data_IF_494843937482
#
_entry.id   IF_494843937482
#
_cell.length_a   1.000
_cell.length_b   1.000
_cell.length_c   1.000
_cell.angle_alpha   90.00
_cell.angle_beta   90.00
_cell.angle_gamma   90.00
#
_symmetry.space_group_name_H-M   'P 1'
#
loop_
_entity.id
_entity.type
_entity.pdbx_description
1 polymer ?
#
# COMPACT_ATOMS: atom_id res chain seq x y z
N UNK A 1 57.94 -17.94 14.66
CA UNK A 1 56.57 -18.50 14.68
C UNK A 1 56.01 -17.42 13.96
N UNK A 2 54.80 -17.39 13.37
CA UNK A 2 53.62 -16.30 13.40
C UNK A 2 54.17 -15.03 12.79
N UNK A 3 54.96 -14.87 11.41
CA UNK A 3 54.14 -13.35 10.66
C UNK A 3 53.42 -13.71 9.69
N UNK A 4 53.33 -14.91 9.19
CA UNK A 4 52.54 -14.94 7.58
C UNK A 4 50.92 -15.14 8.47
N UNK A 5 50.72 -15.73 9.31
CA UNK A 5 49.33 -15.70 9.56
C UNK A 5 48.57 -14.67 10.45
N UNK A 6 49.65 -13.70 10.30
CA UNK A 6 48.51 -12.55 11.05
C UNK A 6 48.04 -11.79 9.42
N UNK A 7 49.08 -11.35 8.61
CA UNK A 7 48.43 -10.89 7.08
C UNK A 7 47.30 -11.58 6.65
N UNK A 8 47.37 -12.80 6.35
CA UNK A 8 45.95 -13.86 6.16
C UNK A 8 45.30 -13.37 6.69
N UNK A 9 44.59 -13.14 8.50
CA UNK A 9 43.69 -12.80 9.11
C UNK A 9 42.59 -11.57 8.67
N UNK A 10 44.16 -10.40 8.47
CA UNK A 10 43.28 -9.19 7.93
C UNK A 10 42.83 -8.72 7.04
N UNK A 11 43.66 -9.82 5.77
CA UNK A 11 42.88 -9.70 4.01
C UNK A 11 41.31 -10.31 4.17
N UNK A 12 41.14 -11.71 5.10
CA UNK A 12 39.97 -12.51 5.07
C UNK A 12 38.91 -11.30 5.76
N UNK A 13 39.76 -10.91 7.22
CA UNK A 13 38.40 -9.63 7.87
C UNK A 13 38.08 -8.73 7.00
N UNK A 14 39.09 -8.02 6.33
CA UNK A 14 38.56 -6.78 5.44
C UNK A 14 37.24 -7.43 4.24
N UNK A 15 37.49 -8.60 3.67
CA UNK A 15 36.96 -8.83 2.48
C UNK A 15 35.57 -9.50 3.08
N UNK A 16 35.24 -9.90 4.16
CA UNK A 16 33.71 -10.09 4.64
C UNK A 16 33.55 -8.78 5.22
N UNK A 17 33.70 -7.92 5.98
CA UNK A 17 33.29 -6.63 5.96
C UNK A 17 33.06 -6.05 4.86
N UNK A 18 33.65 -6.10 3.66
CA UNK A 18 32.89 -4.99 2.43
C UNK A 18 32.07 -6.01 1.51
N UNK A 19 31.99 -7.46 1.64
CA UNK A 19 30.74 -8.31 1.19
C UNK A 19 29.79 -7.69 2.38
N UNK A 20 29.68 -8.00 3.28
CA UNK A 20 28.77 -7.43 4.54
C UNK A 20 28.20 -5.92 3.75
N UNK A 21 28.84 -5.14 3.68
CA UNK A 21 28.29 -3.60 3.25
C UNK A 21 27.95 -3.50 2.31
N UNK A 22 28.31 -4.18 1.10
CA UNK A 22 27.96 -4.19 -0.42
C UNK A 22 26.35 -4.98 -0.27
N UNK A 23 26.12 -5.77 0.33
CA UNK A 23 25.05 -6.68 0.49
C UNK A 23 23.79 -5.92 1.49
N UNK A 24 24.17 -5.28 2.25
CA UNK A 24 23.26 -3.89 2.98
C UNK A 24 22.81 -2.88 1.57
N UNK A 25 23.59 -2.32 0.94
CA UNK A 25 23.72 -1.28 0.73
C UNK A 25 22.75 -1.84 -0.98
N UNK A 26 22.61 -2.86 -1.23
CA UNK A 26 22.16 -3.22 -2.69
C UNK A 26 20.55 -4.22 -2.20
N UNK A 27 20.37 -4.46 -1.01
CA UNK A 27 19.39 -4.77 -0.11
C UNK A 27 18.37 -4.91 -1.12
N UNK A 28 17.28 -4.03 -1.19
CA UNK A 28 16.34 -3.06 -1.77
C UNK A 28 16.66 -2.70 -3.30
N UNK A 29 17.74 -3.12 -4.20
CA UNK A 29 18.07 -2.62 -5.34
C UNK A 29 17.52 -3.83 -6.14
N UNK A 30 16.10 -3.44 -6.59
CA UNK A 30 15.22 -4.17 -7.68
C UNK A 30 15.99 -3.70 -9.07
N UNK A 31 15.50 -4.82 -10.04
CA UNK A 31 16.01 -4.57 -11.53
C UNK A 31 15.14 -3.01 -12.23
N UNK A 32 13.79 -2.91 -11.89
CA UNK A 32 12.91 -1.88 -12.12
C UNK A 32 12.60 -1.10 -10.74
N UNK A 33 12.77 0.01 -11.03
CA UNK A 33 12.06 1.35 -10.05
C UNK A 33 10.56 0.75 -9.44
N UNK A 34 10.84 1.14 -8.47
CA UNK A 34 9.58 1.24 -7.79
C UNK A 34 8.72 2.20 -7.42
N UNK A 35 7.46 2.09 -7.63
CA UNK A 35 6.49 3.82 -8.01
C UNK A 35 5.71 3.37 -6.91
N UNK A 36 5.30 4.16 -5.69
CA UNK A 36 4.76 3.88 -4.36
C UNK A 36 3.18 4.98 -5.29
N UNK A 37 2.34 4.24 -4.92
CA UNK A 37 1.03 4.78 -4.84
C UNK A 37 -0.09 4.98 -3.92
N UNK A 38 0.12 6.15 -3.71
CA UNK A 38 -1.21 6.20 -1.98
C UNK A 38 -2.47 5.82 -2.34
N UNK A 39 -2.92 5.93 -1.35
CA UNK A 39 -4.67 5.31 -1.19
C UNK A 39 -5.49 6.34 -1.15
N UNK A 40 -6.47 6.64 -0.87
CA UNK A 40 -7.62 7.49 -0.53
C UNK A 40 -7.88 8.54 0.03
N UNK A 41 -7.32 9.82 0.00
CA UNK A 41 -7.19 10.83 0.82
C UNK A 41 -5.34 10.74 0.95
N UNK A 42 -4.83 10.27 0.30
CA UNK A 42 -3.65 10.12 0.07
C UNK A 42 -2.78 11.56 -0.09
N UNK A 43 -1.44 11.73 0.17
CA UNK A 43 -0.97 13.05 -0.18
C UNK A 43 0.39 12.87 -0.55
N UNK A 44 0.92 13.90 -0.99
CA UNK A 44 2.76 13.51 -1.10
C UNK A 44 3.25 13.88 0.08
N UNK A 45 3.16 14.94 0.62
CA UNK A 45 3.80 15.77 1.84
C UNK A 45 2.86 16.48 2.48
N UNK A 46 2.76 16.45 3.61
CA UNK A 46 1.72 17.41 4.67
C UNK A 46 2.24 18.42 5.67
N UNK A 47 2.49 19.23 5.31
CA UNK A 47 3.66 19.94 6.76
C UNK A 47 4.96 19.28 6.75
N UNK A 48 5.46 18.66 5.83
CA UNK A 48 6.83 18.08 6.10
C UNK A 48 6.89 16.54 6.17
N UNK A 49 5.27 16.12 6.29
CA UNK A 49 4.87 14.74 6.80
C UNK A 49 4.88 13.70 5.55
N UNK A 50 5.35 13.22 5.00
CA UNK A 50 4.75 12.32 4.10
C UNK A 50 3.95 11.29 4.45
N UNK A 51 3.05 10.52 3.20
CA UNK A 51 2.37 9.57 3.39
C UNK A 51 3.28 8.18 3.64
N UNK A 52 4.27 8.35 2.97
CA UNK A 52 5.09 6.56 3.48
C UNK A 52 5.91 6.96 3.92
N UNK A 53 5.45 7.52 5.62
CA UNK A 53 6.32 8.10 6.33
C UNK A 53 7.87 7.22 6.71
N UNK A 54 8.69 7.61 6.07
CA UNK A 54 10.06 6.94 6.31
C UNK A 54 10.38 5.76 5.29
N UNK A 55 9.25 5.58 4.53
CA UNK A 55 9.54 4.65 3.95
C UNK A 55 10.50 4.33 2.41
N UNK A 56 10.29 5.57 1.35
CA UNK A 56 11.11 5.65 0.65
C UNK A 56 12.73 6.01 1.05
N UNK A 57 13.02 6.43 2.53
CA UNK A 57 14.37 6.75 2.40
C UNK A 57 14.68 5.56 2.71
N UNK A 58 14.44 4.61 3.11
CA UNK A 58 14.55 3.32 3.54
C UNK A 58 14.85 2.54 2.70
N UNK A 59 13.95 2.66 1.55
CA UNK A 59 14.38 1.90 0.55
C UNK A 59 15.21 1.78 -0.86
N UNK A 60 15.35 3.31 -0.61
CA UNK A 60 16.42 4.34 -1.35
C UNK A 60 17.94 3.56 -0.72
N UNK A 61 17.94 3.77 0.83
CA UNK A 61 19.14 3.00 1.65
C UNK A 61 19.87 1.90 0.89
N UNK A 62 18.81 1.08 0.61
CA UNK A 62 19.29 -0.28 0.59
C UNK A 62 19.37 -0.55 -1.37
N UNK A 63 19.49 0.43 -1.91
CA UNK A 63 19.38 1.01 -3.22
C UNK A 63 18.30 0.94 -4.43
N UNK A 64 17.73 0.65 -4.03
CA UNK A 64 15.96 1.29 -4.47
C UNK A 64 15.93 2.19 -5.41
N UNK A 65 15.77 2.36 -6.81
CA UNK A 65 15.34 3.85 -7.22
C UNK A 65 13.19 3.53 -6.68
N UNK A 66 13.50 5.03 -6.66
CA UNK A 66 11.98 5.29 -5.85
C UNK A 66 11.21 6.46 -5.93
N UNK A 67 10.08 6.01 -6.86
CA UNK A 67 9.36 6.90 -7.35
C UNK A 67 7.73 7.56 -6.65
N UNK A 68 7.24 8.53 -6.19
CA UNK A 68 6.40 7.97 -5.38
C UNK A 68 4.87 9.20 -6.47
N UNK A 69 4.37 8.47 -6.62
CA UNK A 69 3.32 9.11 -7.58
C UNK A 69 2.46 10.26 -7.41
N UNK A 70 1.31 10.62 -7.56
CA UNK A 70 0.28 11.50 -7.00
C UNK A 70 -1.15 11.35 -7.90
N UNK A 71 -1.76 11.28 -7.49
CA UNK A 71 -3.23 10.62 -8.24
C UNK A 71 -4.22 11.49 -7.47
N UNK A 72 -5.39 11.22 -8.59
CA UNK A 72 -6.63 12.16 -7.67
C UNK A 72 -7.32 11.59 -6.10
N UNK A 73 -6.87 12.36 -4.83
CA UNK A 73 -7.80 11.89 -3.98
C UNK A 73 -8.82 11.27 -3.72
N UNK A 74 -9.46 11.77 -4.21
CA UNK A 74 -10.94 11.30 -4.72
C UNK A 74 -11.08 11.14 -5.81
N UNK A 75 -11.36 10.01 -6.30
CA UNK A 75 -11.90 9.56 -7.57
C UNK A 75 -12.17 7.94 -7.83
N UNK A 76 -12.67 7.80 -9.27
CA UNK A 76 -12.63 5.98 -9.28
C UNK A 76 -11.41 5.25 -9.53
N UNK A 77 -11.45 3.99 -9.39
CA UNK A 77 -10.33 3.59 -9.79
C UNK A 77 -9.79 3.60 -11.22
N UNK A 78 -10.91 3.83 -12.15
CA UNK A 78 -10.29 3.79 -13.18
C UNK A 78 -9.85 5.23 -13.57
N UNK A 79 -10.23 6.46 -13.40
CA UNK A 79 -9.91 7.78 -13.36
C UNK A 79 -7.86 7.73 -12.65
N UNK A 80 -8.09 7.38 -11.91
CA UNK A 80 -6.67 7.25 -10.88
C UNK A 80 -5.70 6.66 -11.65
N UNK A 81 -6.09 5.26 -12.17
CA UNK A 81 -5.91 4.64 -12.93
C UNK A 81 -4.92 5.15 -14.39
N UNK A 82 -5.77 5.60 -15.05
CA UNK A 82 -4.90 6.39 -16.15
C UNK A 82 -4.13 7.39 -15.69
N UNK A 83 -3.98 9.33 -14.29
CA UNK A 83 -3.61 9.29 -13.91
C UNK A 83 -1.92 8.76 -13.82
N UNK A 84 -2.39 7.45 -12.87
CA UNK A 84 -1.17 6.38 -12.65
C UNK A 84 0.00 6.12 -13.83
N UNK A 85 -1.18 5.78 -15.27
CA UNK A 85 -0.50 5.44 -16.04
C UNK A 85 0.22 6.61 -17.33
N UNK A 86 -0.03 7.65 -16.88
CA UNK A 86 0.95 8.82 -17.39
C UNK A 86 2.30 8.85 -16.66
N UNK A 87 2.03 8.69 -15.05
CA UNK A 87 3.78 8.72 -14.82
C UNK A 87 4.61 7.36 -14.81
N UNK A 88 3.79 6.29 -15.19
CA UNK A 88 4.30 4.94 -15.45
C UNK A 88 4.95 5.09 -16.72
N UNK A 89 4.42 5.44 -17.36
CA UNK A 89 5.07 5.73 -18.94
C UNK A 89 6.07 6.90 -18.64
N UNK A 90 6.40 7.52 -18.35
CA UNK A 90 6.98 8.69 -18.19
C UNK A 90 8.42 7.82 -16.92
N UNK A 91 8.22 7.41 -16.29
CA UNK A 91 9.05 6.58 -15.32
C UNK A 91 9.42 5.68 -15.91
N UNK A 92 8.93 4.58 -16.88
CA UNK A 92 9.45 3.36 -17.17
C UNK A 92 10.39 4.34 -19.06
N UNK A 93 10.23 5.10 -19.15
CA UNK A 93 11.00 6.05 -20.47
C UNK A 93 12.81 6.13 -19.62
N UNK A 94 12.36 7.61 -18.63
CA UNK A 94 13.52 8.39 -18.56
C UNK A 94 14.12 7.62 -17.10
N UNK A 95 13.57 6.19 -16.70
CA UNK A 95 14.80 5.16 -15.46
C UNK A 95 15.55 4.43 -16.94
N UNK A 96 15.32 4.31 -18.33
CA UNK A 96 15.67 3.46 -18.89
C UNK A 96 15.34 1.93 -18.87
N UNK A 97 14.93 1.46 -17.92
CA UNK A 97 14.21 0.20 -17.26
C UNK A 97 13.18 -0.69 -18.50
N UNK A 98 12.47 0.51 -19.20
CA UNK A 98 11.26 0.13 -19.54
C UNK A 98 10.17 -0.81 -18.88
N UNK A 99 10.24 -1.15 -17.65
CA UNK A 99 9.04 -1.56 -16.44
C UNK A 99 8.98 -1.04 -15.22
N UNK A 100 8.16 -1.00 -14.46
CA UNK A 100 8.17 -0.56 -12.97
C UNK A 100 7.48 -2.02 -12.23
N UNK A 101 8.45 -1.29 -11.23
CA UNK A 101 7.64 -2.04 -9.94
C UNK A 101 6.01 -1.52 -9.09
N UNK A 102 4.85 -1.40 -8.98
CA UNK A 102 4.18 -0.92 -8.09
C UNK A 102 3.47 -1.45 -7.14
N UNK A 103 3.74 -0.34 -6.22
CA UNK A 103 3.69 -0.93 -4.91
C UNK A 103 1.88 0.15 -4.79
N UNK A 104 1.00 -0.14 -4.08
CA UNK A 104 -0.37 0.63 -4.17
C UNK A 104 -1.14 0.02 -2.59
N UNK A 105 -0.95 1.26 -1.93
CA UNK A 105 -1.84 0.95 -0.32
C UNK A 105 -2.88 1.53 -0.52
N UNK A 106 -4.29 0.46 -0.06
CA UNK A 106 -5.49 1.14 0.06
C UNK A 106 -5.87 0.92 -1.31
N UNK A 107 -6.86 2.04 -1.88
CA UNK A 107 -7.15 2.46 -3.21
C UNK A 107 -6.13 2.75 -3.75
N UNK A 108 -4.68 2.80 -3.45
CA UNK A 108 -3.55 2.79 -4.48
C UNK A 108 -3.42 0.97 -5.39
N UNK A 109 -4.41 -0.03 -4.40
CA UNK A 109 -4.20 -1.14 -4.75
C UNK A 109 -5.17 -1.22 -6.16
N UNK A 110 -6.13 -1.04 -5.63
CA UNK A 110 -6.87 -1.08 -7.30
C UNK A 110 -6.43 -0.25 -8.78
N UNK A 111 -6.11 0.78 -8.30
CA UNK A 111 -5.21 1.94 -9.27
C UNK A 111 -4.53 1.18 -9.56
N UNK A 112 -3.80 0.33 -8.96
CA UNK A 112 -2.24 -0.34 -9.48
C UNK A 112 -2.53 -1.03 -10.81
N UNK A 113 -3.59 -2.00 -10.35
CA UNK A 113 -4.25 -2.87 -11.10
C UNK A 113 -4.82 -2.63 -12.35
N UNK A 114 -5.55 -1.42 -12.13
CA UNK A 114 -5.84 -0.60 -13.70
C UNK A 114 -4.81 -0.91 -14.25
N UNK A 115 -2.93 -0.18 -14.26
CA UNK A 115 -2.45 -0.03 -15.39
C UNK A 115 -1.75 -1.49 -15.13
N UNK A 116 -1.69 -2.33 -14.39
CA UNK A 116 -1.12 -3.81 -14.91
C UNK A 116 -2.16 -4.70 -15.50
N UNK A 117 -3.22 -4.38 -15.95
CA UNK A 117 -4.24 -4.68 -16.57
C UNK A 117 -4.36 -4.12 -17.95
N UNK A 118 -4.15 -2.77 -18.23
CA UNK A 118 -4.08 -2.09 -19.48
C UNK A 118 -3.03 -2.26 -20.17
N UNK A 119 -1.52 -2.24 -19.56
CA UNK A 119 -0.02 -1.96 -20.10
C UNK A 119 0.61 -2.80 -19.34
N UNK A 120 0.22 -4.46 -19.26
CA UNK A 120 1.24 -5.40 -18.64
C UNK A 120 2.76 -5.60 -19.15
N UNK A 121 3.08 -4.47 -20.23
CA UNK A 121 4.14 -4.41 -21.00
C UNK A 121 5.03 -3.83 -20.16
N UNK A 122 4.35 -2.65 -19.37
CA UNK A 122 5.03 -1.43 -18.53
C UNK A 122 5.18 -2.04 -17.08
N UNK A 123 4.67 -2.98 -16.63
CA UNK A 123 4.30 -3.33 -15.26
C UNK A 123 5.65 -4.51 -15.08
N UNK A 124 6.08 -4.77 -14.14
CA UNK A 124 6.98 -5.87 -13.83
C UNK A 124 5.85 -6.77 -12.34
N UNK A 125 5.39 -6.09 -11.54
CA UNK A 125 4.98 -6.01 -10.43
C UNK A 125 4.07 -5.48 -10.08
N UNK A 126 2.21 -6.28 -9.51
CA UNK A 126 1.54 -4.83 -8.77
C UNK A 126 1.94 -5.71 -7.45
N UNK A 127 1.64 -4.84 -6.41
CA UNK A 127 1.73 -5.60 -4.78
C UNK A 127 1.27 -4.62 -4.10
N UNK A 128 0.08 -5.05 -3.30
CA UNK A 128 -0.94 -4.06 -3.12
C UNK A 128 -1.16 -4.36 -1.16
N UNK A 129 -1.13 -2.99 -0.57
CA UNK A 129 -1.11 -3.24 0.72
C UNK A 129 -2.28 -2.58 1.43
N UNK A 130 -3.37 -3.37 1.86
CA UNK A 130 -4.49 -3.32 2.97
C UNK A 130 -5.52 -2.94 1.63
N UNK A 131 -5.06 -3.24 0.47
CA UNK A 131 -6.02 -2.68 -0.80
C UNK A 131 -7.85 -3.74 -0.56
N UNK A 132 -8.70 -2.90 -0.62
CA UNK A 132 -10.03 -3.17 -1.02
C UNK A 132 -10.57 -4.23 -1.97
N UNK A 133 -10.08 -4.98 -2.56
CA UNK A 133 -9.54 -5.66 -4.11
C UNK A 133 -11.28 -6.08 -3.99
N UNK A 134 -11.55 -6.55 -3.40
CA UNK A 134 -13.60 -7.22 -2.66
C UNK A 134 -14.38 -5.86 -2.23
N UNK A 135 -13.62 -4.70 -2.09
CA UNK A 135 -14.43 -3.95 -1.35
C UNK A 135 -14.17 -3.86 0.16
N UNK A 136 -15.04 -2.95 1.04
CA UNK A 136 -14.91 -2.53 2.03
C UNK A 136 -16.22 -2.35 2.93
N UNK A 137 -16.28 -2.56 3.81
CA UNK A 137 -17.71 -3.27 4.76
C UNK A 137 -17.78 -1.80 5.55
N UNK A 138 -17.08 -1.14 5.87
CA UNK A 138 -17.02 0.76 6.02
C UNK A 138 -17.63 1.58 5.09
N UNK A 139 -16.75 1.21 3.93
CA UNK A 139 -17.53 1.62 2.85
C UNK A 139 -18.70 1.21 2.03
N UNK A 140 -19.31 0.20 2.69
CA UNK A 140 -20.73 -0.57 2.54
C UNK A 140 -21.82 0.88 3.39
N UNK A 141 -21.15 0.39 4.60
CA UNK A 141 -22.15 0.83 5.71
C UNK A 141 -22.24 2.83 5.35
N UNK A 142 -21.21 3.25 5.04
CA UNK A 142 -21.37 4.64 4.27
C UNK A 142 -22.53 4.69 3.30
N UNK A 143 -22.28 3.70 2.31
CA UNK A 143 -23.20 4.35 1.04
C UNK A 143 -24.79 3.43 1.79
N UNK A 144 -24.91 2.80 2.44
CA UNK A 144 -26.27 2.61 2.57
C UNK A 144 -26.61 3.45 3.51
N UNK A 145 -26.13 4.29 3.90
CA UNK A 145 -26.67 5.87 5.19
C UNK A 145 -26.61 6.66 4.40
N UNK A 146 -26.11 6.82 2.72
CA UNK A 146 -26.24 8.01 2.01
C UNK A 146 -27.57 7.63 0.60
N UNK A 147 -27.64 6.75 0.87
CA UNK A 147 -28.92 6.28 -0.08
C UNK A 147 -30.28 5.97 0.66
N UNK A 148 -29.89 6.04 2.12
CA UNK A 148 -31.47 5.95 2.86
C UNK A 148 -32.43 6.98 2.98
N UNK A 149 -33.86 6.52 2.34
CA UNK A 149 -35.10 7.70 2.28
C UNK A 149 -35.38 8.15 3.32
N UNK A 150 -34.94 8.30 4.57
CA UNK A 150 -34.79 8.72 5.54
C UNK A 150 -33.71 9.41 6.60
N UNK A 151 -32.88 9.53 5.22
CA UNK A 151 -31.61 10.24 5.86
C UNK A 151 -30.70 9.76 6.81
N UNK A 152 -29.41 10.26 7.07
CA UNK A 152 -28.84 9.72 8.28
C UNK A 152 -29.51 9.21 9.25
N UNK A 153 -30.10 8.04 9.96
CA UNK A 153 -30.00 7.92 11.24
C UNK A 153 -28.71 7.84 12.17
N UNK A 154 -28.84 9.00 13.23
CA UNK A 154 -27.39 9.43 13.73
C UNK A 154 -27.42 8.26 15.00
N UNK A 155 -26.56 7.02 14.12
CA UNK A 155 -26.19 5.85 15.24
C UNK A 155 -24.92 6.48 15.90
N UNK A 156 -24.71 5.82 17.33
CA UNK A 156 -23.36 6.11 18.13
C UNK A 156 -22.16 5.64 17.08
N UNK A 157 -22.63 4.73 16.34
CA UNK A 157 -21.21 4.33 14.78
C UNK A 157 -21.09 4.99 13.91
N UNK A 158 -22.15 5.55 13.42
CA UNK A 158 -22.05 6.33 12.29
C UNK A 158 -21.35 8.27 12.87
N UNK A 159 -21.60 8.32 14.30
CA UNK A 159 -21.08 9.84 14.78
C UNK A 159 -19.79 9.48 15.14
N UNK A 160 -19.29 8.14 15.56
CA UNK A 160 -17.63 7.67 15.52
C UNK A 160 -16.82 8.12 14.27
N UNK A 161 -17.69 7.93 13.54
CA UNK A 161 -17.11 7.53 12.02
C UNK A 161 -16.78 8.74 11.56
N UNK A 162 -17.94 9.71 11.19
CA UNK A 162 -17.66 10.89 11.15
C UNK A 162 -16.60 11.49 11.69
N UNK A 163 -17.12 11.81 12.91
CA UNK A 163 -15.92 12.62 14.19
C UNK A 163 -14.52 11.93 13.78
N UNK A 164 -14.25 11.13 14.02
CA UNK A 164 -13.26 10.27 13.76
C UNK A 164 -12.41 11.10 12.35
N UNK A 165 -13.27 10.71 11.25
CA UNK A 165 -12.82 11.03 9.50
C UNK A 165 -12.65 12.71 9.71
N UNK A 166 -13.18 13.36 10.28
CA UNK A 166 -13.49 14.55 10.59
C UNK A 166 -12.19 15.39 11.05
N UNK A 167 -11.53 14.58 11.82
CA UNK A 167 -10.33 14.62 12.78
C UNK A 167 -8.59 14.24 11.39
N UNK A 168 -9.08 13.36 10.93
CA UNK A 168 -8.28 13.33 9.93
C UNK A 168 -8.32 14.11 8.80
N UNK A 169 -9.44 14.00 8.27
CA UNK A 169 -9.68 15.26 7.21
C UNK A 169 -8.93 16.72 7.84
N UNK A 170 -9.33 17.15 8.82
CA UNK A 170 -8.81 18.47 9.56
C UNK A 170 -7.46 18.21 9.51
N UNK A 171 -6.81 17.26 9.97
CA UNK A 171 -5.10 17.43 9.43
C UNK A 171 -5.08 17.19 8.08
N UNK A 172 -5.22 16.27 7.48
CA UNK A 172 -4.95 16.30 5.58
C UNK A 172 -5.48 17.65 5.23
N UNK A 173 -6.34 18.48 5.28
CA UNK A 173 -6.65 19.89 5.15
C UNK A 173 -5.71 20.73 4.23
N UNK A 174 -4.46 20.47 5.22
CA UNK A 174 -3.19 21.28 4.87
C UNK A 174 -2.56 21.12 3.32
N UNK A 175 -3.05 19.65 2.61
CA UNK A 175 -2.56 19.13 1.35
C UNK A 175 -2.57 20.37 0.30
N UNK A 176 -1.81 20.39 -0.68
CA UNK A 176 -2.12 21.42 -1.86
C UNK A 176 -2.49 20.51 -2.96
N UNK A 177 -3.21 19.70 -3.11
CA UNK A 177 -3.02 18.58 -4.12
C UNK A 177 -4.37 19.58 -5.25
N UNK A 178 -3.59 19.64 -6.60
CA UNK A 178 -4.81 20.73 -7.39
C UNK A 178 -5.42 19.55 -8.13
N UNK A 179 -5.75 18.04 -7.85
CA UNK A 179 -6.64 17.35 -8.80
C UNK A 179 -7.87 17.14 -8.34
N UNK A 180 -8.80 16.99 -9.62
CA UNK A 180 -10.14 16.89 -9.43
C UNK A 180 -10.39 16.02 -8.24
N UNK A 181 -11.37 16.35 -7.55
CA UNK A 181 -12.35 15.74 -6.43
C UNK A 181 -13.63 14.82 -6.73
N UNK A 182 -14.12 13.82 -6.61
CA UNK A 182 -15.06 12.99 -6.63
C UNK A 182 -14.98 11.99 -5.60
N UNK A 183 -15.83 12.18 -4.41
CA UNK A 183 -15.87 11.78 -3.38
C UNK A 183 -16.38 10.36 -3.36
N UNK A 184 -18.16 10.75 -4.22
CA UNK A 184 -18.74 9.94 -4.54
C UNK A 184 -18.36 8.51 -5.24
N UNK A 185 -17.44 9.29 -6.39
CA UNK A 185 -16.49 8.32 -7.45
C UNK A 185 -15.44 7.14 -6.28
N UNK A 186 -14.73 7.97 -5.77
CA UNK A 186 -13.87 6.79 -4.35
C UNK A 186 -14.90 6.09 -3.53
N UNK A 187 -15.73 6.52 -3.08
CA UNK A 187 -17.27 5.26 -2.31
C UNK A 187 -17.39 4.53 -3.02
N UNK A 188 -18.00 4.72 -4.45
CA UNK A 188 -18.05 3.95 -5.26
C UNK A 188 -17.17 2.68 -5.60
N UNK A 189 -16.15 3.34 -5.74
CA UNK A 189 -14.56 2.15 -6.20
C UNK A 189 -14.25 1.32 -5.20
N UNK A 190 -14.77 2.20 -3.64
CA UNK A 190 -14.47 0.83 -2.62
C UNK A 190 -15.46 0.45 -2.05
N UNK A 191 -16.86 0.55 -2.57
CA UNK A 191 -17.75 -0.35 -1.88
C UNK A 191 -18.07 -1.60 -2.24
N UNK A 192 -18.33 -2.65 -1.96
CA UNK A 192 -18.36 -4.12 -2.45
C UNK A 192 -19.14 -4.62 -4.12
N UNK A 193 -19.98 -3.76 -4.64
CA UNK A 193 -20.96 -3.85 -5.58
C UNK A 193 -19.71 -2.52 -6.55
N UNK A 194 -19.38 -1.66 -6.22
CA UNK A 194 -18.25 -1.43 -7.14
C UNK A 194 -16.94 -1.84 -7.43
N UNK A 195 -16.24 -2.51 -6.54
CA UNK A 195 -15.23 -3.30 -6.24
C UNK A 195 -15.45 -4.15 -7.29
N UNK A 196 -16.70 -4.88 -7.58
CA UNK A 196 -17.14 -6.29 -7.40
C UNK A 196 -16.98 -6.04 -9.51
N UNK A 197 -17.28 -4.43 -9.56
CA UNK A 197 -17.60 -4.29 -11.16
C UNK A 197 -16.40 -4.00 -11.78
N UNK A 198 -15.89 -3.15 -11.15
CA UNK A 198 -14.25 -3.09 -11.15
C UNK A 198 -13.25 -4.59 -11.16
N UNK A 199 -13.27 -5.74 -10.74
CA UNK A 199 -13.10 -7.00 -10.89
C UNK A 199 -13.69 -7.51 -12.06
N UNK A 200 -14.75 -7.54 -12.30
CA UNK A 200 -15.20 -7.75 -13.84
C UNK A 200 -14.22 -7.48 -15.01
N UNK A 201 -13.69 -6.58 -14.85
CA UNK A 201 -12.85 -5.33 -16.07
C UNK A 201 -11.59 -5.87 -15.70
N UNK A 202 -10.94 -6.22 -14.81
CA UNK A 202 -10.00 -6.46 -14.59
C UNK A 202 -9.17 -7.67 -13.18
N UNK A 203 -10.08 -8.55 -13.43
CA UNK A 203 -9.38 -9.92 -13.00
C UNK A 203 -8.26 -10.32 -12.49
N UNK A 204 -7.16 -9.45 -13.28
CA UNK A 204 -5.75 -10.22 -13.54
C UNK A 204 -5.36 -10.44 -11.52
N UNK A 205 -4.80 -11.22 -11.11
CA UNK A 205 -4.51 -11.80 -9.90
C UNK A 205 -5.36 -11.97 -8.50
N UNK A 206 -6.56 -11.76 -8.83
CA UNK A 206 -7.53 -11.85 -8.01
C UNK A 206 -8.03 -13.57 -7.29
N UNK A 207 -7.80 -13.59 -6.28
CA UNK A 207 -8.62 -14.65 -5.56
C UNK A 207 -9.98 -15.26 -6.18
N UNK A 208 -10.05 -16.74 -6.79
CA UNK A 208 -11.00 -16.94 -6.94
C UNK A 208 -11.81 -17.74 -5.98
N UNK A 209 -11.41 -18.15 -4.65
CA UNK A 209 -12.01 -18.04 -3.55
C UNK A 209 -12.32 -16.70 -2.66
N UNK A 210 -13.59 -16.75 -1.80
CA UNK A 210 -13.43 -15.94 -0.88
C UNK A 210 -12.33 -15.50 -0.29
N UNK A 211 -11.32 -15.76 0.24
CA UNK A 211 -10.27 -15.80 1.33
C UNK A 211 -8.87 -16.16 0.28
N UNK A 212 -8.79 -17.16 -0.35
CA UNK A 212 -7.85 -17.79 -0.81
C UNK A 212 -6.80 -16.78 -1.41
N UNK A 213 -5.72 -17.57 -2.35
CA UNK A 213 -4.77 -16.17 -3.07
C UNK A 213 -4.96 -16.59 -4.78
N UNK A 214 -4.63 -15.44 -5.50
CA UNK A 214 -4.87 -15.19 -6.61
C UNK A 214 -3.85 -15.63 -7.62
N UNK A 215 -3.68 -15.72 -8.99
CA UNK A 215 -2.50 -16.58 -9.61
C UNK A 215 -1.44 -15.24 -9.61
N UNK A 216 -0.19 -15.63 -9.06
CA UNK A 216 0.98 -15.14 -8.96
C UNK A 216 1.44 -14.38 -9.92
N UNK A 217 1.20 -14.67 -11.12
CA UNK A 217 1.68 -14.00 -12.16
C UNK A 217 0.86 -14.32 -13.53
N UNK A 218 0.16 -13.12 -14.03
CA UNK A 218 -0.90 -13.06 -14.86
C UNK A 218 0.05 -11.73 -16.19
N UNK A 219 -0.39 -12.37 -17.39
CA UNK A 219 0.05 -11.50 -18.32
C UNK A 219 1.96 -10.94 -18.47
N UNK A 220 2.26 -11.73 -17.84
CA UNK A 220 3.93 -11.10 -17.86
C UNK A 220 3.94 -10.43 -15.89
N UNK A 221 3.26 -9.89 -15.29
CA UNK A 221 2.90 -9.31 -14.21
C UNK A 221 3.05 -10.21 -13.02
N UNK A 222 3.58 -9.43 -12.11
CA UNK A 222 3.77 -10.64 -10.76
C UNK A 222 3.09 -9.81 -9.89
N UNK A 223 2.02 -10.49 -9.29
CA UNK A 223 1.09 -10.20 -7.94
C UNK A 223 1.46 -10.39 -6.58
N UNK A 224 1.43 -9.28 -5.43
CA UNK A 224 1.57 -10.40 -4.49
C UNK A 224 0.47 -9.19 -3.62
N UNK A 225 0.37 -9.40 -2.40
CA UNK A 225 -0.41 -8.65 -1.48
C UNK A 225 0.26 -8.94 0.05
N UNK A 226 -0.05 -8.07 0.74
CA UNK A 226 -0.08 -7.89 2.47
C UNK A 226 -1.07 -7.27 3.32
N UNK A 227 -1.54 -7.01 4.42
CA UNK A 227 -2.37 -6.32 5.19
C UNK A 227 -2.35 -6.87 6.47
N UNK A 228 -2.77 -5.64 7.48
CA UNK A 228 -3.20 -6.15 9.16
C UNK A 228 -4.14 -6.20 9.71
N UNK A 229 -4.49 -6.60 10.51
CA UNK A 229 -5.36 -7.19 11.17
C UNK A 229 -5.73 -6.55 12.60
N UNK A 230 -5.11 -5.68 12.64
CA UNK A 230 -5.38 -5.31 14.08
C UNK A 230 -5.68 -3.62 14.06
N UNK A 231 -7.02 -3.51 14.48
CA UNK A 231 -7.41 -1.98 14.08
C UNK A 231 -7.34 -1.11 15.73
N UNK A 232 -6.65 -1.39 16.28
CA UNK A 232 -5.72 -1.16 17.30
C UNK A 232 -4.82 -1.56 17.54
N UNK A 233 -3.79 -0.60 17.93
CA UNK A 233 -2.04 -1.19 17.91
C UNK A 233 -1.17 0.31 18.68
N UNK A 234 -1.75 1.43 18.98
CA UNK A 234 -0.77 2.26 19.63
C UNK A 234 -2.02 3.19 20.26
N UNK A 235 -2.15 3.33 21.49
CA UNK A 235 -3.01 4.02 22.22
C UNK A 235 -2.39 5.91 22.48
N UNK A 236 -0.96 5.82 21.83
CA UNK A 236 -0.82 7.59 21.53
C UNK A 236 -1.10 7.89 19.88
N UNK A 237 -1.42 6.96 19.25
CA UNK A 237 -1.86 7.17 17.65
C UNK A 237 -3.13 7.81 17.72
N UNK A 238 -3.48 8.82 17.94
CA UNK A 238 -5.48 9.78 17.34
C UNK A 238 -5.77 8.70 16.04
N UNK A 239 -5.39 8.19 15.33
CA UNK A 239 -6.33 7.93 14.17
C UNK A 239 -6.20 5.74 14.17
N UNK A 240 -6.00 5.38 15.94
CA UNK A 240 -6.26 4.24 16.07
C UNK A 240 -7.71 4.24 16.84
N UNK A 241 -8.42 5.65 16.46
CA UNK A 241 -9.89 6.22 17.46
C UNK A 241 -10.55 5.85 15.63
N UNK A 242 -10.27 6.11 15.04
CA UNK A 242 -10.25 5.83 13.31
C UNK A 242 -11.10 4.31 13.44
N UNK A 243 -9.27 3.45 13.08
CA UNK A 243 -9.87 2.32 12.67
C UNK A 243 -10.27 1.37 13.65
N UNK A 244 -10.20 1.91 15.03
CA UNK A 244 -11.28 1.21 16.12
C UNK A 244 -12.62 1.46 15.62
N UNK A 245 -13.32 2.73 15.78
CA UNK A 245 -14.51 2.72 15.56
C UNK A 245 -15.11 2.11 13.61
N UNK A 246 -13.91 2.24 13.27
CA UNK A 246 -14.94 1.96 11.58
C UNK A 246 -14.51 0.28 11.73
N UNK A 247 -13.59 -0.55 12.20
CA UNK A 247 -13.78 -1.85 12.67
C UNK A 247 -14.88 -2.59 13.18
N UNK A 248 -16.04 -1.91 13.50
CA UNK A 248 -17.11 -2.28 14.21
C UNK A 248 -18.28 -2.77 12.88
N UNK A 249 -17.68 -1.78 11.40
CA UNK A 249 -18.47 -2.58 10.40
C UNK A 249 -18.55 -4.03 9.99
N UNK A 250 -16.49 -4.68 10.56
CA UNK A 250 -16.85 -5.96 9.86
C UNK A 250 -17.07 -6.78 10.81
N UNK A 251 -17.85 -8.16 10.06
CA UNK A 251 -17.88 -9.52 10.72
C UNK A 251 -16.62 -9.72 10.86
N UNK A 252 -15.41 -9.40 10.03
CA UNK A 252 -14.22 -10.60 9.77
C UNK A 252 -12.88 -9.78 10.68
N UNK A 253 -11.98 -10.66 10.30
CA UNK A 253 -10.19 -9.72 11.02
C UNK A 253 -9.95 -9.03 9.98
N UNK A 254 -9.60 -7.32 10.42
CA UNK A 254 -9.60 -6.13 9.37
C UNK A 254 -8.39 -5.44 9.69
N UNK A 255 -8.23 -4.29 9.00
CA UNK A 255 -7.16 -3.27 9.45
C UNK A 255 -7.85 -1.92 9.95
N UNK A 256 -9.30 -2.10 10.19
CA UNK A 256 -9.94 -0.99 10.37
C UNK A 256 -10.82 0.13 9.69
N UNK A 257 -10.69 -0.59 8.17
CA UNK A 257 -11.02 0.07 7.06
C UNK A 257 -11.22 -0.88 6.02
N UNK A 258 -10.31 -1.96 5.95
CA UNK A 258 -10.56 -3.22 4.85
C UNK A 258 -10.34 -4.38 5.41
N UNK A 259 -11.39 -5.47 5.16
CA UNK A 259 -11.64 -6.82 5.84
C UNK A 259 -10.07 -7.81 4.63
N UNK A 260 -9.33 -8.02 6.12
CA UNK A 260 -8.82 -9.73 5.49
C UNK A 260 -8.53 -10.56 3.89
N UNK A 261 -10.11 -10.66 4.00
CA UNK A 261 -10.14 -11.57 2.88
C UNK A 261 -10.28 -10.69 1.24
N UNK A 262 -10.66 -9.33 1.73
CA UNK A 262 -10.84 -8.13 0.58
C UNK A 262 -9.42 -7.63 0.11
N UNK A 263 -8.24 -8.01 1.03
CA UNK A 263 -7.22 -7.69 0.62
C UNK A 263 -6.00 -8.66 -0.57
N UNK A 264 -6.59 -9.38 -0.07
CA UNK A 264 -5.65 -10.47 -0.93
C UNK A 264 -5.84 -10.54 -2.68
N UNK A 265 -4.54 -10.37 -3.00
CA UNK A 265 -4.24 -10.26 -4.74
C UNK A 265 -2.57 -10.73 -4.77
N UNK A 266 -2.97 -12.08 -5.88
CA UNK A 266 -2.04 -12.65 -6.43
C UNK A 266 -1.14 -13.99 -5.16
N UNK A 267 0.03 -13.78 -4.53
CA UNK A 267 0.74 -14.10 -3.81
C UNK A 267 0.32 -13.16 -2.47
N UNK A 268 -0.26 -13.81 -1.48
CA UNK A 268 -0.70 -13.34 -0.15
C UNK A 268 0.86 -13.59 0.68
N UNK A 269 2.03 -12.26 1.06
CA UNK A 269 2.61 -12.51 1.74
C UNK A 269 2.59 -12.82 3.25
N UNK A 270 2.15 -12.27 3.47
CA UNK A 270 0.99 -11.64 5.00
C UNK A 270 -0.19 -11.02 4.95
N UNK A 271 -0.91 -11.27 5.74
CA UNK A 271 -2.66 -10.91 5.49
C UNK A 271 -3.03 -10.77 7.27
N UNK A 272 -1.89 -10.65 7.96
CA UNK A 272 -2.33 -10.75 10.05
C UNK A 272 -1.04 -10.08 10.34
N UNK A 273 -0.83 -8.88 9.98
CA UNK A 273 0.28 -8.32 10.99
C UNK A 273 -0.57 -7.79 11.72
N UNK A 274 0.08 -7.24 13.19
CA UNK A 274 -0.62 -6.39 13.71
C UNK A 274 -0.22 -4.90 13.37
N UNK A 275 -1.27 -4.06 12.43
CA UNK A 275 -0.85 -3.35 11.64
C UNK A 275 -2.38 -3.03 11.71
N UNK A 276 -3.09 -1.29 12.03
CA UNK A 276 -4.09 -0.62 11.42
C UNK A 276 -3.82 -0.34 9.95
N UNK A 277 -4.89 -0.14 9.52
CA UNK A 277 -4.87 0.79 8.30
C UNK A 277 -4.02 2.03 8.04
N UNK A 278 -3.58 2.34 8.54
CA UNK A 278 -2.15 4.09 8.72
C UNK A 278 -0.62 2.80 9.12
N UNK A 279 -0.85 2.48 9.90
CA UNK A 279 0.03 1.55 10.39
C UNK A 279 1.23 0.91 9.25
N UNK A 280 0.49 0.61 8.01
CA UNK A 280 0.78 -0.51 6.96
C UNK A 280 1.58 0.98 5.96
N UNK A 281 1.57 2.14 6.42
CA UNK A 281 1.98 2.96 5.70
C UNK A 281 3.01 3.96 6.84
N UNK A 282 3.27 3.18 7.86
CA UNK A 282 4.36 3.58 8.78
C UNK A 282 3.24 5.24 9.43
N UNK A 283 2.48 5.05 9.26
CA UNK A 283 1.54 6.19 10.14
C UNK A 283 0.59 6.22 11.39
N UNK A 284 0.77 7.13 11.98
CA UNK A 284 1.02 7.98 12.02
C UNK A 284 2.02 8.83 13.03
N UNK A 285 3.31 9.45 11.81
CA UNK A 285 4.87 9.63 12.25
C UNK A 285 5.35 8.28 12.95
N UNK A 286 5.02 7.18 12.68
CA UNK A 286 5.65 5.51 13.01
C UNK A 286 5.17 5.14 14.21
N UNK A 287 4.18 6.13 14.77
CA UNK A 287 3.32 5.57 16.16
C UNK A 287 2.60 4.25 16.02
N UNK A 288 3.56 3.01 15.70
CA UNK A 288 3.16 2.10 14.95
C UNK A 288 3.07 0.90 16.65
N UNK A 289 2.47 -0.69 16.22
CA UNK A 289 2.40 -1.54 16.98
C UNK A 289 4.27 -2.22 17.80
N UNK A 290 4.67 -2.16 18.93
CA UNK A 290 5.67 -2.43 19.31
C UNK A 290 6.11 -3.96 19.51
N UNK A 291 4.89 -4.68 19.10
CA UNK A 291 5.07 -5.95 19.55
C UNK A 291 4.72 -6.84 18.21
N UNK A 292 5.17 -6.13 16.87
CA UNK A 292 5.22 -6.20 15.40
C UNK A 292 6.80 -5.51 14.85
N UNK A 293 6.44 -6.09 13.51
CA UNK A 293 7.92 -5.82 12.66
C UNK A 293 7.54 -4.19 11.95
N UNK A 294 8.33 -3.71 12.39
CA UNK A 294 7.97 -2.47 11.72
C UNK A 294 7.71 -2.34 9.96
N UNK A 295 6.76 -1.50 9.86
CA UNK A 295 6.36 -1.53 8.49
C UNK A 295 7.37 -1.43 7.57
N UNK A 296 7.84 0.08 8.01
CA UNK A 296 9.54 0.05 7.17
C UNK A 296 10.50 -1.12 6.57
N UNK A 297 9.81 -2.25 7.67
CA UNK A 297 10.94 -3.68 7.81
C UNK A 297 10.48 -4.17 6.30
N UNK A 298 9.11 -4.35 6.30
CA UNK A 298 8.11 -4.61 5.28
C UNK A 298 8.68 -4.60 4.49
N UNK A 299 8.52 -3.15 3.98
CA UNK A 299 8.53 -3.01 2.61
C UNK A 299 9.98 -3.56 2.78
N UNK A 300 10.47 -3.33 2.73
CA UNK A 300 12.57 -3.50 2.53
C UNK A 300 12.22 -4.58 2.26
N UNK A 301 11.98 -6.08 2.96
CA UNK A 301 11.71 -7.01 2.43
C UNK A 301 10.93 -7.54 1.50
N UNK A 302 9.80 -6.85 1.34
CA UNK A 302 9.28 -6.69 -0.10
C UNK A 302 9.71 -6.61 -1.44
N UNK A 303 11.15 -5.53 -1.08
CA UNK A 303 11.85 -5.04 -2.28
C UNK A 303 12.85 -6.10 -2.34
N UNK A 304 13.35 -6.60 -1.21
CA UNK A 304 14.48 -7.62 -1.36
C UNK A 304 13.76 -8.95 -2.33
N UNK A 305 12.35 -9.48 -1.77
CA UNK A 305 11.96 -10.29 -2.44
C UNK A 305 11.83 -10.07 -3.75
N UNK A 306 10.66 -8.64 -4.40
CA UNK A 306 11.09 -8.01 -6.03
C UNK A 306 12.47 -8.56 -6.49
N UNK A 307 13.56 -8.27 -5.55
CA UNK A 307 14.74 -8.24 -6.59
C UNK A 307 15.08 -10.04 -7.02
N UNK A 308 14.96 -10.63 -5.73
CA UNK A 308 14.88 -11.91 -6.17
C UNK A 308 14.37 -12.82 -6.78
N UNK A 309 13.46 -12.26 -7.23
CA UNK A 309 12.10 -12.59 -8.20
C UNK A 309 12.84 -12.17 -9.59
N UNK A 310 13.68 -11.31 -10.16
CA UNK A 310 14.36 -11.07 -10.68
C UNK A 310 13.47 -9.46 -11.72
N UNK A 311 12.83 -8.87 -10.69
CA UNK A 311 12.06 -7.39 -10.83
C UNK A 311 12.53 -6.30 -9.90
#
# INVERSE_FOLDING_TARGET
MNKNKTLLAVCIGLGLAATAQVSQASYTQTKYPIVLTHGMLGFDSLLGIDYWYGIPSALRSGGAKVYISEVSQLNTSETRGEELLEQVEEIAAISGAGKVNLIGHSHGGPTIRYVAAVRPDLVASAVSVGAPHKGSDTADFLKSITESPVGPVATPLLVGIVNALGTVINFLSGSSSMTPQNALGSLESLNSKGAAVFNAKYPQGLPTTACGEGAYKVNGVRYYSWSGTSPLTNMLDPSDLLTGAASLTFDEPNDGLVGRCSSHLGKVIRDNYRMNHLDEVNQAFGLTSLFETSPVTVYRQVANRLKNDGV
#
